data_IF_562672186628
#
_entry.id   IF_562672186628
#
_cell.length_a   1.000
_cell.length_b   1.000
_cell.length_c   1.000
_cell.angle_alpha   90.00
_cell.angle_beta   90.00
_cell.angle_gamma   90.00
#
_symmetry.space_group_name_H-M   'P 1'
#
loop_
_entity.id
_entity.type
_entity.pdbx_description
1 polymer ?
#
# COMPACT_ATOMS: atom_id res chain seq x y z
N UNK A 1 -18.11 0.84 1.41
CA UNK A 1 -17.84 1.44 0.58
C UNK A 1 -16.91 0.84 -1.15
N UNK A 2 -18.03 1.29 -2.35
CA UNK A 2 -17.33 0.12 -3.34
C UNK A 2 -16.17 0.79 -4.01
N UNK A 3 -15.17 -0.02 -4.89
CA UNK A 3 -14.46 0.57 -5.73
C UNK A 3 -14.89 0.16 -7.21
N UNK A 4 -14.90 1.07 -8.01
CA UNK A 4 -15.55 0.85 -9.36
C UNK A 4 -14.51 1.20 -10.09
N UNK A 5 -14.35 0.88 -11.43
CA UNK A 5 -13.27 1.05 -11.90
C UNK A 5 -14.26 0.86 -13.50
N UNK A 6 -13.85 2.22 -14.61
CA UNK A 6 -15.29 1.94 -15.02
C UNK A 6 -14.36 2.31 -17.03
N UNK A 7 -13.92 1.76 -17.67
CA UNK A 7 -13.20 1.80 -19.15
C UNK A 7 -11.67 2.15 -18.72
N UNK A 8 -11.47 2.07 -17.72
CA UNK A 8 -10.09 2.55 -17.14
C UNK A 8 -8.73 1.87 -18.63
N UNK A 9 -8.17 3.05 -18.99
CA UNK A 9 -6.84 2.74 -19.86
C UNK A 9 -5.77 3.70 -18.96
N UNK A 10 -4.47 2.89 -19.24
CA UNK A 10 -3.29 3.61 -18.86
C UNK A 10 -2.01 3.12 -19.47
N UNK A 11 -1.52 3.95 -20.07
CA UNK A 11 -0.64 4.30 -20.93
C UNK A 11 1.06 4.89 -20.54
N UNK A 12 2.13 4.32 -19.81
CA UNK A 12 3.23 4.49 -19.91
C UNK A 12 3.92 5.33 -21.07
N UNK A 13 4.52 6.38 -20.73
CA UNK A 13 5.13 6.87 -21.66
C UNK A 13 4.55 7.28 -22.67
N UNK A 14 3.16 8.21 -22.87
CA UNK A 14 2.52 8.29 -23.73
C UNK A 14 3.24 9.44 -25.10
N UNK A 15 2.86 9.18 -26.53
CA UNK A 15 3.41 9.67 -27.38
C UNK A 15 5.17 9.18 -27.81
N UNK A 16 6.06 8.70 -27.26
CA UNK A 16 7.38 8.70 -27.11
C UNK A 16 7.61 7.21 -27.38
N UNK A 17 8.84 6.45 -28.24
CA UNK A 17 9.01 5.06 -28.54
C UNK A 17 9.43 4.24 -27.40
N UNK A 18 8.96 4.74 -26.28
CA UNK A 18 8.56 3.86 -25.31
C UNK A 18 7.16 3.99 -24.54
N UNK A 19 6.59 3.76 -25.27
CA UNK A 19 5.08 4.07 -25.05
C UNK A 19 4.63 2.54 -24.78
N UNK A 20 3.98 2.22 -23.75
CA UNK A 20 3.41 0.91 -23.62
C UNK A 20 2.06 1.07 -22.68
N UNK A 21 0.84 0.19 -23.22
CA UNK A 21 -0.04 0.41 -22.22
C UNK A 21 -0.05 -0.53 -21.15
N UNK A 22 -0.26 0.08 -20.72
CA UNK A 22 -0.72 -0.85 -18.90
C UNK A 22 -1.77 -1.64 -18.63
N UNK A 23 -2.71 -0.49 -19.19
CA UNK A 23 -4.73 -0.78 -18.67
C UNK A 23 -4.92 -0.74 -19.66
N UNK A 24 -5.78 -1.79 -20.21
CA UNK A 24 -6.60 -1.61 -21.21
C UNK A 24 -7.95 -2.28 -21.43
N UNK A 25 -8.81 -0.77 -21.01
CA UNK A 25 -10.27 -1.01 -20.98
C UNK A 25 -10.99 -1.65 -19.80
N UNK A 26 -10.40 -1.43 -18.73
CA UNK A 26 -10.70 -1.76 -17.62
C UNK A 26 -11.33 -1.49 -16.61
N UNK A 27 -12.74 -2.94 -16.46
CA UNK A 27 -13.79 -1.99 -15.80
C UNK A 27 -14.50 -3.06 -15.12
N UNK A 28 -14.72 -3.02 -13.50
CA UNK A 28 -14.84 -4.24 -12.84
C UNK A 28 -15.84 -3.07 -11.53
N UNK A 29 -15.95 -3.69 -10.37
CA UNK A 29 -16.68 -3.51 -9.12
C UNK A 29 -16.44 -4.00 -8.06
N UNK A 30 -15.88 -3.62 -7.09
CA UNK A 30 -15.83 -4.79 -6.09
C UNK A 30 -16.63 -3.93 -4.66
N UNK A 31 -16.80 -4.82 -3.76
CA UNK A 31 -18.28 -4.56 -2.72
C UNK A 31 -17.24 -4.08 -1.58
N UNK A 32 -18.13 -3.59 -0.39
CA UNK A 32 -17.09 -3.63 0.67
C UNK A 32 -17.49 -5.00 1.52
N UNK A 33 -15.97 -4.80 2.42
CA UNK A 33 -15.32 -5.62 3.10
C UNK A 33 -15.11 -6.93 2.67
N UNK A 34 -14.32 -7.26 1.16
CA UNK A 34 -14.26 -8.34 0.58
C UNK A 34 -12.94 -8.40 0.64
N UNK A 35 -12.59 -9.34 0.68
CA UNK A 35 -11.21 -10.12 0.15
C UNK A 35 -10.71 -10.76 -1.01
N UNK A 36 -9.94 -9.80 -2.02
CA UNK A 36 -9.62 -10.33 -3.68
C UNK A 36 -8.39 -10.25 -3.98
N UNK A 37 -8.74 -11.58 -4.77
CA UNK A 37 -7.15 -11.90 -5.03
C UNK A 37 -7.20 -11.27 -6.95
N UNK A 38 -5.99 -10.68 -6.93
CA UNK A 38 -5.58 -10.53 -8.63
C UNK A 38 -4.62 -11.32 -8.60
N UNK A 39 -5.57 -12.01 -9.65
CA UNK A 39 -4.63 -13.53 -10.33
C UNK A 39 -3.88 -13.16 -12.20
N UNK A 40 -2.74 -12.89 -12.23
CA UNK A 40 -2.22 -12.62 -13.74
C UNK A 40 -0.87 -13.35 -13.99
N UNK A 41 -0.08 -13.72 -15.39
CA UNK A 41 1.40 -13.60 -15.29
C UNK A 41 1.60 -12.64 -14.96
N UNK A 42 3.14 -12.41 -14.61
CA UNK A 42 4.14 -11.38 -14.99
C UNK A 42 3.97 -10.24 -16.22
N UNK A 43 4.27 -9.19 -15.91
CA UNK A 43 3.61 -8.09 -16.77
C UNK A 43 1.86 -7.84 -17.02
N UNK A 44 1.17 -8.72 -16.85
CA UNK A 44 -0.24 -8.37 -17.24
C UNK A 44 -0.96 -7.02 -16.20
N UNK A 45 -0.56 -6.43 -15.81
CA UNK A 45 -0.55 -5.25 -15.38
C UNK A 45 -1.50 -4.94 -13.99
N UNK A 46 -0.82 -6.44 -13.11
CA UNK A 46 -1.44 -6.34 -11.24
C UNK A 46 -1.15 -5.29 -10.81
N UNK A 47 0.22 -4.54 -10.50
CA UNK A 47 1.05 -3.54 -9.73
C UNK A 47 0.14 -2.28 -10.60
N UNK A 48 0.12 -2.11 -11.89
CA UNK A 48 -0.44 -1.34 -12.40
C UNK A 48 -1.50 -1.08 -12.05
N UNK A 49 -2.71 -1.96 -11.77
CA UNK A 49 -3.96 -1.66 -11.40
C UNK A 49 -4.13 -0.97 -10.11
N UNK A 50 -3.05 -1.65 -8.97
CA UNK A 50 -2.70 -1.60 -7.51
C UNK A 50 -2.26 0.09 -7.80
N UNK A 51 -1.77 0.60 -8.41
CA UNK A 51 -1.12 2.13 -8.55
C UNK A 51 -2.30 2.93 -8.56
N UNK A 52 -3.31 2.63 -9.36
CA UNK A 52 -4.42 3.18 -9.52
C UNK A 52 -5.48 3.27 -8.48
N UNK A 53 -5.86 2.22 -7.34
CA UNK A 53 -6.08 2.28 -6.17
C UNK A 53 -6.11 3.71 -5.11
N UNK A 54 -4.83 4.19 -5.01
CA UNK A 54 -4.53 5.53 -4.10
C UNK A 54 -4.14 6.53 -5.38
N UNK A 55 -4.39 6.70 -6.46
CA UNK A 55 -4.01 7.33 -7.39
C UNK A 55 -2.46 7.85 -7.61
N UNK A 56 -1.62 7.06 -7.12
CA UNK A 56 -0.21 7.17 -7.47
C UNK A 56 -0.02 6.91 -8.65
N UNK A 57 -0.74 6.20 -9.98
CA UNK A 57 -0.87 6.80 -11.15
C UNK A 57 -2.10 7.26 -11.48
N UNK A 58 -2.34 7.80 -12.42
CA UNK A 58 -4.01 8.48 -12.70
C UNK A 58 -3.98 7.61 -14.29
N UNK A 59 -5.60 7.24 -14.66
CA UNK A 59 -6.08 6.81 -15.53
C UNK A 59 -5.58 8.01 -16.64
N UNK A 60 -5.27 7.03 -17.93
CA UNK A 60 -5.03 7.78 -19.31
C UNK A 60 -6.62 8.13 -19.88
N UNK A 61 -7.47 7.20 -19.47
CA UNK A 61 -8.87 7.33 -20.30
C UNK A 61 -9.75 6.57 -19.01
N UNK A 62 -10.77 6.79 -18.77
CA UNK A 62 -11.64 5.99 -18.03
C UNK A 62 -11.73 6.75 -16.20
N UNK A 63 -12.52 6.81 -15.86
CA UNK A 63 -12.99 6.50 -14.62
C UNK A 63 -12.77 5.51 -13.26
N UNK A 64 -12.68 6.13 -12.06
CA UNK A 64 -12.45 5.10 -10.98
C UNK A 64 -12.88 5.81 -9.61
N UNK A 65 -13.64 5.45 -9.23
CA UNK A 65 -14.50 5.77 -7.88
C UNK A 65 -14.21 4.92 -6.77
N UNK A 66 -13.48 5.51 -5.64
CA UNK A 66 -13.21 4.57 -4.39
C UNK A 66 -13.08 5.77 -3.28
N UNK A 67 -13.31 5.36 -2.33
CA UNK A 67 -13.24 5.78 -0.86
C UNK A 67 -14.08 7.31 -1.45
N UNK A 68 -15.00 7.68 -1.87
CA UNK A 68 -15.44 8.66 -2.34
C UNK A 68 -14.99 9.42 -2.79
N UNK A 69 -14.07 9.19 -3.39
CA UNK A 69 -13.27 10.19 -4.66
C UNK A 69 -13.18 9.63 -6.18
N UNK A 70 -13.94 10.27 -7.03
CA UNK A 70 -13.83 10.16 -8.24
C UNK A 70 -12.76 10.67 -9.15
N UNK A 71 -12.26 9.72 -10.01
CA UNK A 71 -10.77 10.02 -10.24
C UNK A 71 -10.29 10.19 -11.65
N UNK A 72 -10.06 10.57 -12.11
CA UNK A 72 -9.74 10.96 -13.99
C UNK A 72 -8.71 11.36 -14.00
N UNK A 73 -8.11 11.27 -15.53
CA UNK A 73 -6.83 12.16 -15.99
C UNK A 73 -6.88 13.20 -15.87
N UNK A 74 -7.70 13.87 -15.40
CA UNK A 74 -7.97 15.61 -15.36
C UNK A 74 -7.41 15.84 -13.53
N UNK A 75 -7.48 14.85 -12.58
CA UNK A 75 -7.92 15.03 -11.26
C UNK A 75 -6.26 15.57 -10.55
N UNK A 76 -6.24 16.60 -10.30
CA UNK A 76 -5.34 17.19 -9.38
C UNK A 76 -4.61 16.23 -8.28
N UNK A 77 -3.55 16.73 -8.19
CA UNK A 77 -2.82 16.09 -6.50
C UNK A 77 -3.33 17.13 -5.31
N UNK A 78 -4.03 17.88 -5.20
CA UNK A 78 -4.63 18.57 -3.91
C UNK A 78 -5.04 17.90 -2.53
N UNK A 79 -5.95 16.95 -3.34
CA UNK A 79 -6.60 16.13 -2.43
C UNK A 79 -6.01 14.87 -2.31
N UNK A 80 -5.14 14.05 -2.81
CA UNK A 80 -4.49 13.06 -2.81
C UNK A 80 -4.43 12.60 -1.27
N UNK A 81 -3.68 13.61 -0.78
CA UNK A 81 -3.19 12.99 0.47
C UNK A 81 -4.18 12.13 1.93
N UNK A 82 -5.52 12.75 1.62
CA UNK A 82 -6.70 11.85 2.29
C UNK A 82 -6.82 10.75 1.75
N UNK A 83 -7.36 10.66 0.74
CA UNK A 83 -7.48 9.48 -0.18
C UNK A 83 -6.27 8.47 -0.13
N UNK A 84 -5.10 8.89 0.19
CA UNK A 84 -3.78 7.60 0.48
C UNK A 84 -3.80 7.62 1.66
N UNK A 85 -4.35 8.32 2.83
CA UNK A 85 -4.56 7.85 4.52
C UNK A 85 -5.30 6.27 4.23
N UNK A 86 -6.61 6.53 3.67
CA UNK A 86 -7.77 5.79 3.40
C UNK A 86 -7.25 4.46 2.51
N UNK A 87 -6.44 4.63 1.34
CA UNK A 87 -6.16 3.65 0.57
C UNK A 87 -4.20 3.48 0.73
N UNK A 88 -4.17 2.70 0.90
CA UNK A 88 -2.72 2.29 0.98
C UNK A 88 -2.34 0.88 0.52
N UNK A 89 -0.68 1.12 -0.25
CA UNK A 89 -0.60 0.24 -0.82
C UNK A 89 0.94 -0.61 -0.46
N UNK A 90 0.89 -1.98 0.17
CA UNK A 90 2.02 -2.30 0.09
C UNK A 90 2.74 -2.75 -1.01
N UNK A 91 3.99 -2.21 -1.05
CA UNK A 91 4.54 -2.59 -2.68
C UNK A 91 5.17 -3.77 -2.71
N UNK A 92 5.87 -4.46 -4.15
CA UNK A 92 6.87 -5.97 -3.53
C UNK A 92 8.35 -5.26 -3.25
N UNK A 93 8.87 -6.09 -2.10
CA UNK A 93 9.34 -6.00 -0.99
C UNK A 93 9.85 -4.44 -0.53
N UNK A 94 8.65 -4.00 0.41
CA UNK A 94 8.38 -3.16 1.07
C UNK A 94 9.53 -2.83 1.90
N UNK A 95 10.52 -3.21 2.27
CA UNK A 95 11.97 -3.35 3.11
C UNK A 95 12.76 -1.98 2.49
N UNK A 96 11.88 -1.87 1.05
CA UNK A 96 13.69 -0.73 0.36
C UNK A 96 12.76 0.47 0.46
N UNK A 97 12.06 0.40 1.11
CA UNK A 97 11.27 2.08 1.76
C UNK A 97 11.85 2.46 2.75
N UNK A 98 12.55 1.98 3.41
CA UNK A 98 12.66 2.56 4.81
C UNK A 98 13.62 3.13 4.47
N UNK A 99 13.33 4.37 5.07
CA UNK A 99 14.79 5.56 5.26
C UNK A 99 14.94 6.50 6.45
N UNK A 100 14.40 5.87 7.87
CA UNK A 100 14.34 7.11 8.88
C UNK A 100 15.65 6.10 9.80
N UNK A 101 15.76 7.11 10.56
CA UNK A 101 17.30 6.20 11.54
C UNK A 101 16.81 5.34 12.86
N UNK A 102 15.29 5.68 12.76
CA UNK A 102 15.12 4.24 13.69
C UNK A 102 13.80 3.57 13.43
N UNK A 103 13.40 2.44 13.61
CA UNK A 103 12.28 1.91 13.01
C UNK A 103 11.08 2.45 13.78
N UNK A 104 11.20 3.15 15.34
CA UNK A 104 10.20 3.98 15.22
C UNK A 104 9.89 4.98 14.78
N UNK A 105 10.87 5.54 14.12
CA UNK A 105 10.65 6.72 13.37
C UNK A 105 10.01 6.35 11.91
N UNK A 106 10.39 5.64 11.51
CA UNK A 106 9.58 4.40 10.19
C UNK A 106 8.52 4.18 10.39
N UNK A 107 8.00 3.53 10.93
CA UNK A 107 6.69 3.50 11.39
C UNK A 107 5.52 4.93 11.69
N UNK A 108 6.43 5.77 12.77
CA UNK A 108 5.79 6.98 13.15
C UNK A 108 5.37 8.27 11.78
N UNK A 109 6.20 7.70 10.65
CA UNK A 109 6.10 8.65 9.30
C UNK A 109 4.85 8.70 8.84
N UNK A 110 4.47 7.67 8.69
CA UNK A 110 3.01 8.10 7.90
C UNK A 110 1.83 8.58 8.85
N UNK A 111 1.53 8.30 10.03
CA UNK A 111 0.68 9.10 10.76
C UNK A 111 1.03 10.09 11.17
N UNK A 112 2.25 10.87 11.54
CA UNK A 112 2.81 12.13 11.43
C UNK A 112 2.42 12.87 10.06
N UNK A 113 2.81 12.17 9.61
CA UNK A 113 2.42 12.95 7.76
C UNK A 113 0.94 13.14 7.63
N UNK A 114 -0.16 12.30 8.05
CA UNK A 114 -1.41 12.32 8.21
C UNK A 114 -2.05 13.31 8.80
N UNK A 115 -1.11 13.79 10.09
CA UNK A 115 -1.55 15.35 10.72
C UNK A 115 -1.65 14.14 12.58
N UNK A 116 -1.61 12.90 12.57
CA UNK A 116 -1.43 12.70 14.22
C UNK A 116 -0.38 13.59 15.12
N UNK A 117 -0.73 13.32 16.45
CA UNK A 117 0.62 14.12 17.32
C UNK A 117 1.47 13.07 17.61
N UNK A 118 2.75 13.54 18.20
CA UNK A 118 3.62 12.56 18.45
C UNK A 118 3.90 11.86 19.37
N UNK A 119 2.69 11.68 20.02
CA UNK A 119 1.92 10.73 20.72
C UNK A 119 0.97 9.80 20.61
N UNK A 120 0.20 10.81 19.90
CA UNK A 120 -0.78 9.57 18.87
C UNK A 120 0.38 8.19 17.77
N UNK A 121 1.16 9.60 17.34
CA UNK A 121 2.14 8.55 15.97
C UNK A 121 3.08 7.66 16.79
N UNK A 122 3.49 7.85 18.24
CA UNK A 122 4.22 6.73 18.57
C UNK A 122 3.54 5.71 19.26
N UNK A 123 2.29 5.73 20.04
CA UNK A 123 1.03 5.08 19.84
C UNK A 123 1.23 4.10 19.11
N UNK A 124 0.54 4.19 18.04
CA UNK A 124 0.36 3.67 17.05
C UNK A 124 1.42 3.06 16.38
N UNK A 125 2.73 3.31 16.73
CA UNK A 125 3.90 2.48 15.92
C UNK A 125 4.24 1.67 16.75
N UNK A 126 3.80 1.97 18.21
CA UNK A 126 4.01 0.50 19.11
C UNK A 126 3.38 -0.35 19.07
N UNK A 127 2.26 -0.19 19.19
CA UNK A 127 1.17 -0.78 18.71
C UNK A 127 1.25 -2.29 17.79
N UNK A 128 1.63 -1.50 16.33
CA UNK A 128 1.84 -2.02 15.27
C UNK A 128 3.33 -2.55 15.51
N UNK A 129 4.11 -2.32 15.51
CA UNK A 129 5.44 -3.29 15.50
C UNK A 129 5.10 -4.68 16.36
N UNK A 130 3.85 -3.87 17.55
CA UNK A 130 4.23 -5.73 18.43
C UNK A 130 3.16 -6.60 17.52
N UNK A 131 2.42 -5.88 16.41
CA UNK A 131 1.36 -6.93 15.77
C UNK A 131 2.16 -7.36 14.65
N UNK A 132 3.34 -6.75 14.22
CA UNK A 132 3.97 -7.30 13.75
C UNK A 132 4.70 -8.39 14.04
N UNK A 133 4.82 -8.81 15.04
CA UNK A 133 5.53 -9.59 16.04
C UNK A 133 7.37 -9.22 15.86
N UNK A 134 7.29 -8.19 16.22
CA UNK A 134 8.93 -7.78 16.60
C UNK A 134 8.63 -6.78 17.83
N UNK A 135 9.58 -7.27 18.42
CA UNK A 135 9.99 -6.99 20.10
C UNK A 135 10.16 -5.44 20.30
N UNK A 136 9.84 -4.32 21.25
CA UNK A 136 10.10 -3.50 21.69
C UNK A 136 11.05 -2.63 21.67
N UNK A 137 12.17 -3.44 22.07
CA UNK A 137 13.44 -3.18 22.00
C UNK A 137 13.91 -3.00 20.81
N UNK A 138 13.72 -3.33 19.78
CA UNK A 138 13.82 -2.71 18.48
C UNK A 138 13.69 -1.07 18.37
N UNK A 139 12.63 -0.50 18.49
CA UNK A 139 11.96 0.38 18.36
C UNK A 139 12.94 1.43 17.89
N UNK A 140 14.18 1.90 18.84
CA UNK A 140 15.18 2.60 18.96
C UNK A 140 16.76 2.06 18.32
N UNK A 141 16.37 1.04 17.63
CA UNK A 141 17.56 0.77 16.56
C UNK A 141 17.27 1.07 14.80
N UNK A 142 18.51 1.58 13.88
CA UNK A 142 18.42 1.36 13.02
C UNK A 142 17.66 0.25 11.86
N UNK A 143 16.67 0.76 11.35
CA UNK A 143 16.12 -0.41 10.48
C UNK A 143 17.35 -1.08 9.41
N UNK A 144 17.89 -0.14 9.35
CA UNK A 144 19.51 -1.19 8.49
C UNK A 144 20.30 -2.19 9.45
N UNK A 145 20.05 -2.14 10.29
CA UNK A 145 20.50 -3.38 11.11
C UNK A 145 19.46 -4.38 11.70
N UNK A 146 18.42 -4.48 11.08
CA UNK A 146 17.64 -5.49 11.33
C UNK A 146 17.95 -6.93 10.09
N UNK A 147 17.69 -7.94 10.29
CA UNK A 147 17.18 -9.20 9.33
C UNK A 147 16.12 -8.71 8.09
N UNK A 148 16.39 -9.15 6.74
CA UNK A 148 15.49 -8.49 5.89
C UNK A 148 13.66 -9.16 6.45
N UNK A 149 13.96 -9.83 6.90
CA UNK A 149 12.63 -10.65 7.62
C UNK A 149 11.98 -9.61 8.54
N UNK A 150 12.67 -9.17 9.31
CA UNK A 150 12.55 -7.70 10.47
C UNK A 150 12.49 -6.61 9.54
N UNK A 151 13.06 -6.21 8.70
CA UNK A 151 13.20 -5.19 7.58
C UNK A 151 11.85 -4.94 7.38
N UNK A 152 11.39 -6.14 6.64
CA UNK A 152 9.91 -6.17 5.99
C UNK A 152 8.67 -5.88 6.86
N UNK A 153 8.93 -6.51 8.22
CA UNK A 153 7.90 -6.46 9.19
C UNK A 153 7.80 -4.89 9.87
N UNK A 154 8.44 -3.99 9.83
CA UNK A 154 8.61 -2.48 10.13
C UNK A 154 8.26 -2.20 9.06
N UNK A 155 8.53 -2.42 7.62
CA UNK A 155 7.80 -1.31 6.08
C UNK A 155 6.11 -1.67 6.67
N UNK A 156 6.20 -3.08 6.82
CA UNK A 156 4.46 -2.99 7.21
C UNK A 156 4.21 -2.78 7.72
N UNK A 157 4.46 -2.49 9.13
CA UNK A 157 3.59 -1.39 10.56
C UNK A 157 3.88 -0.14 9.91
N UNK A 158 4.92 0.32 9.09
CA UNK A 158 4.82 1.88 9.00
C UNK A 158 3.57 1.77 7.47
N UNK A 159 2.88 1.09 6.88
CA UNK A 159 1.96 1.32 6.37
C UNK A 159 0.63 1.08 7.13
N UNK A 160 0.46 -0.12 7.88
CA UNK A 160 -0.65 -0.52 8.64
C UNK A 160 -0.84 0.63 9.85
N UNK A 161 0.24 1.45 9.90
CA UNK A 161 -0.46 2.42 11.31
C UNK A 161 -1.01 3.78 10.79
N UNK A 162 -1.32 3.77 9.83
CA UNK A 162 -2.30 5.14 9.36
C UNK A 162 -3.65 4.03 9.46
N UNK A 163 -4.24 2.88 9.73
CA UNK A 163 -5.29 2.13 9.53
C UNK A 163 -6.22 2.40 8.51
N UNK A 164 -5.65 1.98 7.26
CA UNK A 164 -5.91 2.16 6.16
C UNK A 164 -7.86 1.22 6.06
N UNK A 165 -8.79 2.30 5.54
CA UNK A 165 -9.89 1.14 5.01
C UNK A 165 -9.47 0.34 3.84
N UNK A 166 -8.94 0.73 3.03
CA UNK A 166 -8.60 -0.05 1.73
C UNK A 166 -7.03 -0.42 1.91
N UNK A 167 -6.78 -1.81 1.90
CA UNK A 167 -5.11 -2.04 2.28
C UNK A 167 -5.27 -3.10 0.42
N UNK A 168 -4.34 -2.56 -0.22
CA UNK A 168 -3.59 -3.35 -1.58
C UNK A 168 -2.40 -3.75 -0.99
N UNK A 169 -2.36 -4.94 -1.69
CA UNK A 169 -1.05 -5.75 -1.63
C UNK A 169 -0.35 -6.35 -2.64
N UNK A 170 0.98 -5.96 -2.89
CA UNK A 170 1.79 -6.24 -4.56
C UNK A 170 2.57 -7.23 -4.28
N UNK A 171 2.01 -8.29 -3.76
CA UNK A 171 2.97 -9.82 -3.68
C UNK A 171 3.51 -9.59 -2.25
N UNK A 172 3.19 -9.45 -1.21
CA UNK A 172 3.34 -9.01 0.03
C UNK A 172 4.46 -10.24 0.82
N UNK A 173 3.99 -11.35 0.04
CA UNK A 173 4.77 -12.72 0.65
C UNK A 173 6.23 -12.98 -0.43
N UNK A 174 6.39 -12.42 -1.15
CA UNK A 174 7.62 -12.46 -2.01
C UNK A 174 8.83 -12.98 -1.67
N UNK A 175 9.80 -13.82 -1.78
CA UNK A 175 10.98 -14.08 -1.11
C UNK A 175 10.66 -14.38 0.75
N UNK A 176 9.52 -14.40 1.00
CA UNK A 176 9.32 -15.27 2.52
C UNK A 176 9.11 -16.55 1.98
N UNK A 177 10.21 -17.03 3.37
CA UNK A 177 9.73 -19.25 3.88
C UNK A 177 8.46 -19.10 4.00
N UNK A 178 8.01 -20.47 3.95
CA UNK A 178 6.63 -21.18 4.33
C UNK A 178 5.90 -20.70 5.47
N UNK A 179 6.99 -20.29 6.31
CA UNK A 179 6.23 -19.87 7.79
C UNK A 179 5.99 -18.53 7.83
N UNK A 180 6.97 -17.80 7.60
CA UNK A 180 6.99 -16.14 7.42
C UNK A 180 5.90 -15.86 6.38
N UNK A 181 5.78 -16.18 5.44
CA UNK A 181 4.61 -16.07 4.31
C UNK A 181 2.93 -16.40 5.11
N UNK A 182 3.06 -17.20 5.86
CA UNK A 182 1.62 -17.90 6.72
C UNK A 182 1.55 -17.12 7.74
N UNK A 183 2.42 -16.73 8.36
CA UNK A 183 2.44 -15.25 9.98
C UNK A 183 1.94 -14.19 8.85
N UNK A 184 2.54 -13.84 7.89
CA UNK A 184 2.09 -12.39 7.41
C UNK A 184 0.98 -12.48 6.58
N UNK A 185 0.27 -13.40 5.65
CA UNK A 185 -1.19 -13.55 5.37
C UNK A 185 -1.99 -13.43 6.35
N UNK A 186 -1.91 -13.82 7.46
CA UNK A 186 -2.41 -13.94 8.92
C UNK A 186 -2.60 -12.98 9.40
N UNK A 187 -1.48 -12.09 8.99
CA UNK A 187 -1.45 -10.76 9.94
C UNK A 187 -2.96 -9.60 8.69
N UNK A 188 -2.71 -9.90 7.39
CA UNK A 188 -3.76 -9.12 6.92
C UNK A 188 -4.88 -9.41 7.01
N UNK A 189 -5.30 -10.74 7.07
CA UNK A 189 -6.50 -11.65 7.42
C UNK A 189 -7.36 -10.92 7.96
N UNK A 190 -6.88 -10.79 9.25
CA UNK A 190 -6.67 -10.90 10.52
C UNK A 190 -7.22 -9.36 11.14
N UNK A 191 -6.37 -8.49 9.86
CA UNK A 191 -6.81 -6.88 9.58
C UNK A 191 -8.21 -6.26 9.12
N UNK A 192 -8.83 -7.43 8.28
CA UNK A 192 -9.91 -7.58 7.25
C UNK A 192 -10.85 -7.48 8.06
N UNK A 193 -11.08 -8.37 9.52
CA UNK A 193 -12.14 -8.48 10.10
C UNK A 193 -12.63 -7.28 11.62
#
# INVERSE_FOLDING_TARGET
MSIKFEKVNYIYSPGTSMEKKGLDNVSFELTENSFVALVGHTGSGKSTLMQHFNALLKPSSGTIDIAGYHITAQTGNKNLKKLRKRVSLVFQFPEAQLFENTVLEDIEFGPKNFGATDDEAKSKALKWLKRVGLDESLANKSPFELSGGQMRRVAIAGVMADEPEILCLDEPAAGLDPKSRKEMMKLFVDYQK
#
